data_IF_969641534369
#
_entry.id   IF_969641534369
#
_cell.length_a   1.000
_cell.length_b   1.000
_cell.length_c   1.000
_cell.angle_alpha   90.00
_cell.angle_beta   90.00
_cell.angle_gamma   90.00
#
_symmetry.space_group_name_H-M   'P 1'
#
loop_
_entity.id
_entity.type
_entity.pdbx_description
1 polymer ?
#
# COMPACT_ATOMS: atom_id res chain seq x y z
N UNK A 1 11.23 -17.37 -5.69
CA UNK A 1 10.91 -17.73 -4.40
C UNK A 1 9.23 -17.30 -4.45
N UNK A 2 8.75 -17.11 -3.62
CA UNK A 2 6.62 -16.98 -3.36
C UNK A 2 6.95 -15.67 -2.95
N UNK A 3 5.42 -15.08 -3.22
CA UNK A 3 4.86 -13.70 -3.09
C UNK A 3 4.36 -13.63 -1.68
N UNK A 4 5.41 -13.25 -0.38
CA UNK A 4 4.51 -13.41 0.99
C UNK A 4 4.55 -11.70 1.61
N UNK A 5 4.01 -11.59 2.24
CA UNK A 5 3.71 -10.34 3.01
C UNK A 5 4.85 -10.12 3.71
N UNK A 6 5.36 -8.85 3.66
CA UNK A 6 6.42 -8.48 4.71
C UNK A 6 6.13 -8.29 6.35
N UNK A 7 4.23 -8.09 6.35
CA UNK A 7 4.29 -8.26 7.98
C UNK A 7 3.87 -9.93 8.36
N UNK A 8 3.92 -10.67 7.46
CA UNK A 8 3.59 -12.01 7.69
C UNK A 8 4.02 -12.84 8.76
N UNK A 9 5.53 -12.26 9.42
CA UNK A 9 6.30 -12.77 10.75
C UNK A 9 5.89 -12.29 11.46
N UNK A 10 5.20 -10.51 11.73
CA UNK A 10 4.57 -9.82 12.40
C UNK A 10 3.08 -10.42 13.16
N UNK A 11 2.53 -10.90 12.48
CA UNK A 11 1.09 -11.42 12.15
C UNK A 11 1.24 -12.75 12.78
N UNK A 12 1.88 -13.35 12.39
CA UNK A 12 2.36 -15.37 12.85
C UNK A 12 3.15 -14.83 13.71
N UNK A 13 3.99 -14.52 14.62
CA UNK A 13 4.85 -14.62 15.87
C UNK A 13 3.36 -13.90 16.80
N UNK A 14 2.25 -13.39 16.90
CA UNK A 14 1.19 -12.91 17.21
C UNK A 14 -0.37 -13.43 17.63
N UNK A 15 0.06 -14.78 16.75
CA UNK A 15 -1.64 -15.25 16.93
C UNK A 15 -2.24 -15.54 17.75
N UNK A 16 -1.42 -15.52 19.46
CA UNK A 16 -2.34 -16.07 20.99
C UNK A 16 -2.98 -14.43 20.57
N UNK A 17 -2.22 -13.45 20.45
CA UNK A 17 -2.89 -12.60 21.21
C UNK A 17 -4.51 -12.00 19.78
N UNK A 18 -3.89 -12.27 18.79
CA UNK A 18 -4.45 -11.46 17.70
C UNK A 18 -5.85 -12.68 17.17
N UNK A 19 -6.23 -13.54 17.78
CA UNK A 19 -6.87 -14.62 17.87
C UNK A 19 -7.52 -14.57 19.37
N UNK A 20 -7.57 -13.73 19.82
CA UNK A 20 -8.55 -13.91 21.36
C UNK A 20 -9.67 -13.15 21.31
N UNK A 21 -10.89 -13.81 22.04
CA UNK A 21 -11.90 -13.10 21.34
C UNK A 21 -12.39 -11.99 21.99
N UNK A 22 -11.68 -10.82 22.61
CA UNK A 22 -12.14 -9.37 22.76
C UNK A 22 -10.39 -8.47 22.51
N UNK A 23 -9.67 -9.44 20.94
CA UNK A 23 -8.70 -8.29 20.62
C UNK A 23 -9.48 -7.42 19.88
N UNK A 24 -8.32 -6.08 20.14
CA UNK A 24 -8.51 -5.29 19.50
C UNK A 24 -6.94 -4.36 19.14
N UNK A 25 -7.37 -4.36 17.92
CA UNK A 25 -6.23 -4.16 16.89
C UNK A 25 -5.06 -2.75 17.43
N UNK A 26 -4.45 -2.95 17.60
CA UNK A 26 -3.25 -1.82 17.34
C UNK A 26 -3.30 -1.13 16.62
N UNK A 27 -2.81 0.42 16.93
CA UNK A 27 -1.88 0.97 15.83
C UNK A 27 -0.98 0.69 14.68
N UNK A 28 -0.01 -0.75 15.48
CA UNK A 28 1.08 -0.96 14.94
C UNK A 28 0.26 -2.42 14.21
N UNK A 29 -1.11 -2.98 14.34
CA UNK A 29 -1.31 -3.94 13.39
C UNK A 29 -2.19 -2.89 12.18
N UNK A 30 -2.90 -1.86 12.64
CA UNK A 30 -3.42 -1.23 11.06
C UNK A 30 -2.19 -0.86 10.86
N UNK A 31 -1.13 -0.25 10.91
CA UNK A 31 -0.22 0.32 10.00
C UNK A 31 0.76 -0.85 8.92
N UNK A 32 0.57 -1.88 9.40
CA UNK A 32 1.05 -3.42 9.42
C UNK A 32 0.33 -3.98 8.21
N UNK A 33 -1.25 -3.57 8.27
CA UNK A 33 -2.30 -4.30 7.36
C UNK A 33 -1.99 -3.60 5.93
N UNK A 34 -1.66 -4.88 5.36
CA UNK A 34 -1.57 -3.84 3.78
C UNK A 34 -3.07 -4.03 3.11
N UNK A 35 -3.78 -3.51 3.16
CA UNK A 35 -4.93 -3.33 2.20
C UNK A 35 -4.19 -2.46 0.57
N UNK A 36 -4.93 -3.45 -0.47
CA UNK A 36 -4.29 -2.97 -1.88
C UNK A 36 -5.41 -1.22 -1.88
N UNK A 37 -4.75 -0.33 -1.87
CA UNK A 37 -5.56 1.14 -1.99
C UNK A 37 -5.65 0.65 -4.09
N UNK A 38 -7.18 1.44 -3.72
CA UNK A 38 -7.53 1.10 -5.36
C UNK A 38 -8.51 2.23 -5.54
N UNK A 39 -8.39 3.12 -6.37
CA UNK A 39 -8.50 4.56 -6.63
C UNK A 39 -7.83 5.43 -6.23
N UNK A 40 -8.25 6.66 -6.22
CA UNK A 40 -7.10 7.75 -5.97
C UNK A 40 -8.19 8.16 -4.17
N UNK A 41 -7.31 7.93 -3.33
CA UNK A 41 -7.78 8.70 -1.74
C UNK A 41 -7.68 9.86 -1.35
N UNK A 42 -7.99 10.76 -1.11
CA UNK A 42 -7.83 12.57 -0.70
C UNK A 42 -8.04 12.57 0.69
N UNK A 43 -7.20 13.18 1.30
CA UNK A 43 -6.71 13.40 2.88
C UNK A 43 -6.42 15.07 3.41
N UNK A 44 -7.55 15.35 3.58
CA UNK A 44 -7.13 16.86 4.38
C UNK A 44 -6.54 16.76 5.42
N UNK A 45 -5.28 17.69 5.87
CA UNK A 45 -5.11 17.89 7.36
C UNK A 45 -3.74 19.33 7.12
N UNK A 46 -4.33 19.49 8.35
CA UNK A 46 -3.22 21.05 8.95
C UNK A 46 -1.94 20.57 9.83
N UNK A 47 -0.77 20.94 9.17
CA UNK A 47 0.39 21.47 10.24
C UNK A 47 0.96 22.65 10.14
N UNK A 48 1.60 22.83 11.23
CA UNK A 48 2.09 24.20 11.39
C UNK A 48 0.89 25.36 10.66
N UNK A 49 0.07 25.65 11.00
CA UNK A 49 -0.64 26.61 10.09
C UNK A 49 -1.08 26.38 8.38
N UNK A 50 -0.22 25.57 7.90
CA UNK A 50 -0.24 24.99 6.36
C UNK A 50 -1.47 24.55 6.02
N UNK A 51 -2.45 23.99 5.17
CA UNK A 51 -3.27 23.26 4.54
C UNK A 51 -3.56 22.18 3.94
N UNK A 52 -2.52 20.71 3.97
CA UNK A 52 -2.59 20.08 2.68
C UNK A 52 -3.65 19.18 2.78
N UNK A 53 -3.47 19.03 1.14
CA UNK A 53 -4.33 18.27 0.19
C UNK A 53 -2.95 16.94 0.03
N UNK A 54 -3.37 15.75 0.57
CA UNK A 54 -2.46 14.36 0.18
C UNK A 54 -3.67 13.62 -0.84
N UNK A 55 -2.77 12.99 -1.78
CA UNK A 55 -3.37 12.26 -2.52
C UNK A 55 -2.41 11.04 -2.27
N UNK A 56 -3.59 10.21 -1.92
CA UNK A 56 -2.81 8.44 -2.09
C UNK A 56 -3.36 7.32 -3.40
N UNK A 57 -2.85 7.07 -4.53
CA UNK A 57 -2.80 6.67 -5.70
C UNK A 57 -2.52 4.89 -5.28
N UNK A 58 -3.11 4.12 -5.90
CA UNK A 58 -3.12 3.10 -6.27
C UNK A 58 -1.62 2.92 -6.69
N UNK A 59 -0.92 1.92 -6.98
CA UNK A 59 0.67 2.05 -6.77
C UNK A 59 1.00 0.57 -7.96
N UNK A 60 -0.38 0.08 -8.30
CA UNK A 60 -0.52 -1.22 -9.04
C UNK A 60 -1.09 -0.92 -10.41
N UNK A 61 0.01 -1.43 -11.44
CA UNK A 61 -0.41 -1.27 -13.20
C UNK A 61 -1.72 -1.25 -13.44
N UNK A 62 -2.80 -1.70 -12.95
CA UNK A 62 -3.93 -1.49 -13.09
C UNK A 62 -4.53 -0.19 -12.82
N UNK A 63 -3.65 0.38 -11.74
CA UNK A 63 -4.20 1.83 -11.71
C UNK A 63 -3.42 3.18 -12.05
N UNK A 64 -2.58 2.82 -12.69
CA UNK A 64 -1.59 3.99 -13.16
C UNK A 64 -2.46 5.19 -14.27
N UNK A 65 -3.71 4.35 -15.33
CA UNK A 65 -4.36 5.27 -15.92
C UNK A 65 -5.22 5.99 -15.16
N UNK A 66 -4.79 5.90 -14.07
CA UNK A 66 -5.68 7.56 -12.97
C UNK A 66 -5.03 8.01 -12.08
N UNK A 67 -3.88 8.02 -12.41
CA UNK A 67 -2.71 8.92 -12.13
C UNK A 67 -3.16 10.29 -12.29
N UNK A 68 -3.27 10.31 -13.98
CA UNK A 68 -3.20 11.54 -14.35
C UNK A 68 -4.08 12.85 -14.10
N UNK A 69 -5.77 11.98 -13.30
CA UNK A 69 -6.60 12.99 -12.79
C UNK A 69 -5.95 13.81 -11.21
N UNK A 70 -5.22 12.86 -10.53
CA UNK A 70 -4.62 14.04 -9.45
C UNK A 70 -3.25 14.95 -9.89
N UNK A 71 -2.56 15.26 -10.63
CA UNK A 71 -1.49 15.65 -10.95
C UNK A 71 -1.86 17.30 -11.53
N UNK A 72 -3.40 17.41 -11.05
CA UNK A 72 -3.64 19.17 -11.61
C UNK A 72 -3.32 19.64 -10.34
N UNK A 73 -1.96 20.97 -10.82
CA UNK A 73 -2.07 21.67 -9.10
C UNK A 73 -1.50 21.03 -7.98
N UNK A 74 -0.37 20.21 -8.49
CA UNK A 74 0.46 19.31 -7.55
C UNK A 74 1.70 20.11 -7.09
N UNK A 75 1.52 20.62 -5.51
CA UNK A 75 2.90 21.06 -5.38
C UNK A 75 3.99 20.45 -4.93
N UNK A 76 3.70 19.25 -4.81
CA UNK A 76 5.43 17.72 -4.77
C UNK A 76 4.60 16.69 -4.99
N UNK A 77 5.71 15.85 -5.56
CA UNK A 77 5.21 14.52 -5.21
C UNK A 77 6.12 13.73 -4.44
N UNK A 78 5.72 12.73 -3.61
CA UNK A 78 6.09 11.84 -2.87
C UNK A 78 6.10 10.33 -3.55
N UNK A 79 7.78 10.17 -4.07
CA UNK A 79 7.36 8.84 -4.50
C UNK A 79 8.24 8.11 -3.33
N UNK A 80 7.63 6.68 -3.71
CA UNK A 80 8.00 5.41 -2.25
C UNK A 80 8.61 4.48 -3.20
N UNK A 81 9.72 4.29 -2.87
CA UNK A 81 10.51 2.84 -3.34
C UNK A 81 10.74 1.71 -2.18
N UNK A 82 10.54 0.73 -2.38
CA UNK A 82 10.78 -0.78 -1.51
C UNK A 82 12.15 -0.93 -1.90
N UNK A 83 12.97 -0.69 -0.77
CA UNK A 83 14.60 -1.09 -1.19
C UNK A 83 14.79 -2.55 -1.17
N UNK A 84 13.88 -3.30 -0.29
CA UNK A 84 13.93 -4.59 0.60
C UNK A 84 13.81 -5.39 -0.72
N UNK A 85 13.08 -4.73 -1.51
CA UNK A 85 12.54 -5.79 -2.89
C UNK A 85 13.50 -5.66 -4.18
N UNK A 86 14.49 -6.05 -4.02
CA UNK A 86 16.14 -5.48 -5.01
C UNK A 86 15.72 -7.05 -5.62
N UNK A 87 15.47 -8.19 -5.08
CA UNK A 87 15.45 -9.63 -5.38
C UNK A 87 14.16 -9.81 -5.74
N UNK A 88 13.56 -9.67 -5.75
CA UNK A 88 11.96 -9.76 -5.68
C UNK A 88 11.23 -8.93 -7.59
N UNK A 89 10.64 -10.07 -7.86
CA UNK A 89 9.50 -10.00 -9.00
C UNK A 89 8.16 -9.21 -9.18
N UNK A 90 8.01 -8.48 -9.68
CA UNK A 90 6.47 -8.08 -9.69
C UNK A 90 5.32 -9.21 -9.48
N UNK A 91 3.99 -9.23 -8.85
CA UNK A 91 2.96 -10.24 -9.03
C UNK A 91 2.42 -10.30 -9.97
N UNK A 92 2.39 -9.02 -10.55
CA UNK A 92 1.71 -8.68 -12.07
C UNK A 92 2.63 -9.37 -13.03
N UNK A 93 3.43 -9.41 -12.92
CA UNK A 93 4.67 -10.26 -14.28
C UNK A 93 3.99 -11.17 -14.59
N UNK A 94 3.89 -12.65 -13.67
CA UNK A 94 3.28 -13.52 -13.46
C UNK A 94 1.62 -14.02 -14.34
N UNK A 95 1.29 -13.03 -14.53
CA UNK A 95 -0.38 -13.11 -15.07
C UNK A 95 -0.23 -12.92 -16.56
N UNK A 96 1.00 -12.66 -17.39
CA UNK A 96 1.64 -12.18 -18.46
C UNK A 96 1.65 -13.82 -19.12
N UNK A 97 2.18 -14.77 -18.81
CA UNK A 97 2.49 -15.65 -18.78
C UNK A 97 1.46 -16.92 -19.05
N UNK A 98 0.63 -16.81 -18.77
CA UNK A 98 -1.26 -17.36 -18.54
C UNK A 98 -1.66 -17.16 -19.84
N UNK A 99 -1.59 -15.81 -20.32
CA UNK A 99 -2.46 -15.55 -21.05
C UNK A 99 -1.63 -16.01 -23.13
N UNK A 100 -2.21 -16.93 -23.88
CA UNK A 100 -1.53 -17.23 -24.85
C UNK A 100 -2.38 -16.53 -26.10
N UNK A 101 -0.89 -15.41 -27.13
CA UNK A 101 -1.76 -14.67 -28.26
C UNK A 101 -3.10 -15.50 -28.79
#
# INVERSE_FOLDING_TARGET
EYQLNDSAAYYLNALDRISAPNNVPTQQDVMRTTVKTTGIIETHFSFKGLRFKMFDVGGQRSEHKKWIHCFEGVTAIIFCVALSDYDLVLAEDEEEWISPP
#
